data_IF_422040925577
#
_entry.id   IF_422040925577
#
_cell.length_a   1.000
_cell.length_b   1.000
_cell.length_c   1.000
_cell.angle_alpha   90.00
_cell.angle_beta   90.00
_cell.angle_gamma   90.00
#
_symmetry.space_group_name_H-M   'P 1'
#
loop_
_entity.id
_entity.type
_entity.pdbx_description
1 polymer ?
#
# COMPACT_ATOMS: atom_id res chain seq x y z
N UNK A 1 4.68 -1.84 6.08
CA UNK A 1 3.30 -1.79 5.71
C UNK A 1 3.46 -3.37 4.78
N UNK A 2 3.57 -2.33 3.69
CA UNK A 2 3.17 -2.71 2.03
C UNK A 2 3.66 -4.50 1.80
N UNK A 3 5.23 -4.49 2.27
CA UNK A 3 5.39 -6.22 2.16
C UNK A 3 4.51 -6.75 3.06
N UNK A 4 4.36 -7.04 4.31
CA UNK A 4 3.20 -7.50 4.87
C UNK A 4 2.08 -7.66 4.43
N UNK A 5 1.22 -6.67 3.89
CA UNK A 5 0.03 -6.75 3.14
C UNK A 5 0.03 -7.51 1.79
N UNK A 6 1.31 -7.69 0.98
CA UNK A 6 1.31 -8.56 -0.39
C UNK A 6 1.54 -10.14 0.12
N UNK A 7 2.91 -10.09 1.15
CA UNK A 7 2.69 -11.57 1.47
C UNK A 7 1.77 -12.20 2.29
N UNK A 8 0.68 -11.15 2.93
CA UNK A 8 -0.80 -12.04 3.08
C UNK A 8 -1.92 -11.91 1.86
N UNK A 9 -1.79 -11.09 1.28
CA UNK A 9 -2.43 -11.34 0.21
C UNK A 9 -2.42 -12.29 -1.05
N UNK A 10 -0.82 -12.88 -1.34
CA UNK A 10 -0.40 -14.11 -1.90
C UNK A 10 -0.98 -15.40 -1.44
N UNK A 11 -0.29 -15.56 0.21
CA UNK A 11 -0.87 -16.39 0.82
C UNK A 11 -2.57 -16.81 1.25
N UNK A 12 -3.17 -15.56 1.24
CA UNK A 12 -4.62 -15.32 1.35
C UNK A 12 -5.02 -16.20 0.16
N UNK A 13 -4.55 -15.66 -1.19
CA UNK A 13 -4.93 -15.87 -2.56
C UNK A 13 -5.05 -17.64 -2.54
N UNK A 14 -3.93 -18.05 -2.25
CA UNK A 14 -3.05 -19.79 -2.18
C UNK A 14 -4.71 -20.27 -1.58
N UNK A 15 -4.77 -19.57 0.13
CA UNK A 15 -5.60 -20.41 0.78
C UNK A 15 -7.37 -20.66 -0.02
N UNK A 16 -7.47 -19.28 -0.33
CA UNK A 16 -8.90 -19.37 -1.36
C UNK A 16 -8.65 -19.72 -2.61
N UNK A 17 -7.56 -20.56 -2.94
CA UNK A 17 -7.56 -21.60 -4.25
C UNK A 17 -7.70 -20.49 -5.39
N UNK A 18 -7.26 -19.09 -5.34
CA UNK A 18 -6.88 -18.43 -6.47
C UNK A 18 -5.94 -18.54 -7.27
N UNK A 19 -4.91 -18.96 -6.41
CA UNK A 19 -3.86 -19.41 -7.24
C UNK A 19 -3.30 -21.21 -7.04
N UNK A 20 -2.75 -21.67 -7.39
CA UNK A 20 -2.01 -22.99 -7.46
C UNK A 20 -1.47 -23.43 -5.91
N UNK A 21 -1.41 -24.40 -5.28
CA UNK A 21 -0.31 -24.58 -4.37
C UNK A 21 1.03 -24.45 -4.51
N UNK A 22 1.79 -23.73 -3.71
CA UNK A 22 3.39 -23.58 -4.05
C UNK A 22 3.14 -22.13 -4.49
N UNK A 23 2.54 -21.66 -5.40
CA UNK A 23 2.37 -19.96 -6.39
C UNK A 23 2.29 -19.13 -5.20
N UNK A 24 2.26 -19.09 -4.04
CA UNK A 24 2.09 -17.72 -3.66
C UNK A 24 3.63 -17.69 -2.61
N UNK A 25 4.29 -18.97 -2.18
CA UNK A 25 5.92 -19.08 -2.61
C UNK A 25 7.05 -18.84 -3.15
N UNK A 26 6.38 -19.16 -4.40
CA UNK A 26 6.77 -18.61 -5.97
C UNK A 26 6.99 -17.10 -5.90
N UNK A 27 5.61 -16.51 -5.81
CA UNK A 27 5.53 -15.20 -6.21
C UNK A 27 6.31 -14.25 -4.85
N UNK A 28 6.07 -14.78 -3.94
CA UNK A 28 6.85 -14.32 -3.03
C UNK A 28 8.30 -14.21 -2.93
N UNK A 29 9.19 -15.59 -3.56
CA UNK A 29 10.51 -15.33 -3.89
C UNK A 29 10.96 -14.50 -5.15
N UNK A 30 9.83 -14.16 -6.10
CA UNK A 30 10.45 -13.38 -7.22
C UNK A 30 10.10 -11.93 -6.53
N UNK A 31 9.62 -11.32 -6.18
CA UNK A 31 9.55 -10.25 -5.53
C UNK A 31 10.64 -10.23 -4.49
N UNK A 32 11.36 -11.15 -3.99
CA UNK A 32 12.36 -10.86 -2.60
C UNK A 32 13.57 -10.63 -3.86
N UNK A 33 13.43 -11.36 -5.06
CA UNK A 33 13.93 -11.43 -5.78
C UNK A 33 14.33 -10.07 -6.94
N UNK A 34 13.46 -9.27 -7.14
CA UNK A 34 13.30 -7.93 -7.50
C UNK A 34 13.70 -6.56 -6.73
N UNK A 35 13.58 -6.90 -5.18
CA UNK A 35 14.26 -5.78 -4.79
C UNK A 35 15.49 -6.40 -4.17
N UNK A 36 15.83 -7.33 -4.33
CA UNK A 36 17.74 -7.79 -4.51
C UNK A 36 18.33 -7.06 -5.66
N UNK A 37 17.60 -7.55 -6.86
CA UNK A 37 18.27 -6.41 -8.33
C UNK A 37 18.05 -4.90 -8.20
N UNK A 38 17.61 -4.53 -7.06
CA UNK A 38 17.02 -3.07 -7.60
C UNK A 38 16.17 -3.10 -8.02
N UNK A 39 15.53 -3.57 -8.60
CA UNK A 39 13.75 -2.96 -9.51
C UNK A 39 12.96 -2.37 -8.40
N UNK A 40 12.70 -2.80 -7.10
CA UNK A 40 12.24 -2.60 -5.76
C UNK A 40 13.17 -1.41 -5.11
N UNK A 41 12.81 -0.46 -4.63
CA UNK A 41 13.48 0.57 -3.51
C UNK A 41 12.62 0.22 -2.15
N UNK A 42 12.91 -0.04 -1.04
CA UNK A 42 12.10 -0.03 0.31
C UNK A 42 12.50 1.55 0.67
N UNK A 43 11.80 1.98 0.62
CA UNK A 43 12.03 3.26 1.56
C UNK A 43 11.63 2.95 3.14
N UNK A 44 12.43 3.18 3.89
CA UNK A 44 12.24 3.49 5.13
C UNK A 44 11.54 5.02 5.46
N UNK A 45 10.48 5.01 6.60
CA UNK A 45 10.08 6.31 7.13
C UNK A 45 9.69 6.21 8.42
N UNK A 46 9.94 7.22 9.22
CA UNK A 46 9.24 7.51 10.37
C UNK A 46 8.20 7.20 10.51
N UNK A 47 7.40 5.40 11.12
CA UNK A 47 6.38 5.22 11.82
C UNK A 47 5.21 6.25 12.52
N UNK A 48 5.84 6.86 13.13
CA UNK A 48 5.35 7.76 14.06
C UNK A 48 4.53 9.04 13.35
N UNK A 49 5.84 9.14 12.32
CA UNK A 49 5.33 10.85 11.47
C UNK A 49 3.88 10.60 10.39
N UNK A 50 4.00 8.84 9.86
CA UNK A 50 3.18 7.83 8.83
C UNK A 50 1.98 7.98 9.48
N UNK A 51 1.74 7.76 11.47
CA UNK A 51 0.81 7.60 11.99
C UNK A 51 0.11 8.90 12.20
N UNK A 52 0.53 9.85 12.58
CA UNK A 52 0.04 11.50 12.59
C UNK A 52 -0.19 11.76 11.66
N UNK A 53 0.11 11.65 10.30
CA UNK A 53 -0.50 11.88 9.01
C UNK A 53 -1.60 11.26 8.99
N UNK A 54 -1.77 9.95 9.01
CA UNK A 54 -3.02 8.99 9.09
C UNK A 54 -4.00 9.13 10.26
N UNK A 55 -3.64 9.98 11.00
CA UNK A 55 -5.29 10.63 12.09
C UNK A 55 -5.14 11.69 11.24
N UNK A 56 -4.41 12.87 10.99
CA UNK A 56 -4.90 14.01 10.04
C UNK A 56 -6.24 13.90 8.83
N UNK A 57 -5.47 12.61 7.82
CA UNK A 57 -5.95 12.04 6.70
C UNK A 57 -7.70 11.26 7.56
N UNK A 58 -7.67 10.73 8.21
CA UNK A 58 -8.52 9.92 8.67
C UNK A 58 -9.89 11.04 9.40
N UNK A 59 -9.46 12.41 10.29
CA UNK A 59 -9.93 13.03 10.64
C UNK A 59 -10.91 14.09 9.74
N UNK A 60 -10.39 13.78 8.18
CA UNK A 60 -10.48 15.11 7.26
C UNK A 60 -11.46 14.16 6.44
N UNK A 61 -11.23 13.02 6.00
CA UNK A 61 -11.82 12.23 5.11
C UNK A 61 -12.66 11.05 5.29
N UNK A 62 -12.92 10.49 6.43
CA UNK A 62 -13.39 9.11 6.64
C UNK A 62 -14.97 9.40 7.06
N UNK A 63 -15.15 10.47 7.75
CA UNK A 63 -16.43 10.66 7.81
C UNK A 63 -17.43 10.72 6.50
N UNK A 64 -17.22 11.50 5.41
CA UNK A 64 -17.44 11.35 4.14
C UNK A 64 -16.90 10.66 2.81
N UNK A 65 -16.34 9.69 3.03
CA UNK A 65 -15.31 8.72 2.29
C UNK A 65 -15.23 7.55 2.22
N UNK A 66 -15.21 7.22 3.61
CA UNK A 66 -15.40 5.82 4.49
C UNK A 66 -13.76 4.80 4.05
N UNK A 67 -12.84 5.84 4.68
CA UNK A 67 -11.23 4.60 4.21
C UNK A 67 -11.14 4.20 5.28
N UNK A 68 -10.38 2.79 4.93
CA UNK A 68 -10.48 1.94 6.27
C UNK A 68 -8.86 2.56 6.23
N UNK A 69 -8.24 1.69 7.72
CA UNK A 69 -7.22 2.43 7.82
C UNK A 69 -5.63 1.80 6.99
N UNK A 70 -5.83 0.97 6.71
CA UNK A 70 -4.77 0.42 6.20
C UNK A 70 -4.27 1.42 4.40
N UNK A 71 -6.00 2.26 4.08
CA UNK A 71 -5.86 2.37 2.94
C UNK A 71 -5.15 4.17 3.07
N UNK A 72 -5.79 4.56 4.43
CA UNK A 72 -5.08 5.47 5.04
C UNK A 72 -3.11 5.74 5.32
N UNK A 73 -2.76 4.82 5.96
CA UNK A 73 -1.72 4.41 6.33
C UNK A 73 -0.72 4.30 5.12
N UNK A 74 -1.08 4.11 3.89
CA UNK A 74 -0.44 3.76 2.45
C UNK A 74 -0.37 5.72 1.71
N UNK A 75 -1.55 6.26 1.64
CA UNK A 75 -1.66 7.27 1.21
C UNK A 75 -0.71 8.22 2.02
N UNK A 76 -1.10 8.41 3.27
CA UNK A 76 0.23 8.82 4.49
C UNK A 76 0.84 8.88 4.05
N UNK A 77 1.80 6.99 4.04
CA UNK A 77 3.20 6.77 3.82
C UNK A 77 3.45 7.71 2.28
N UNK A 78 2.57 7.56 1.87
CA UNK A 78 3.71 8.68 0.01
C UNK A 78 3.38 9.88 0.43
N UNK A 79 2.85 10.70 1.23
CA UNK A 79 2.77 11.95 1.04
C UNK A 79 4.03 11.94 2.01
N UNK A 80 4.38 11.63 3.04
CA UNK A 80 5.70 11.82 4.29
C UNK A 80 7.09 11.27 3.33
N UNK A 81 6.68 10.14 2.07
CA UNK A 81 7.86 10.14 1.36
C UNK A 81 8.18 10.99 0.36
N UNK A 82 7.01 12.19 -0.12
CA UNK A 82 6.85 12.96 -0.73
C UNK A 82 7.14 12.11 -2.59
N UNK A 83 6.33 10.53 -2.24
CA UNK A 83 5.95 10.23 -3.48
C UNK A 83 5.65 11.42 -4.97
N UNK A 84 5.83 11.06 -6.08
CA UNK A 84 5.73 11.61 -6.81
C UNK A 84 4.30 11.35 -7.53
N UNK A 85 4.52 9.72 -7.42
CA UNK A 85 2.53 9.36 -8.33
C UNK A 85 2.72 8.22 -6.76
N UNK A 86 1.31 7.35 -6.62
CA UNK A 86 0.80 7.18 -6.00
C UNK A 86 0.17 6.00 -7.10
N UNK A 87 0.29 5.15 -6.96
CA UNK A 87 -0.26 3.79 -7.45
C UNK A 87 -1.29 2.56 -6.77
N UNK A 88 -2.37 2.23 -7.18
CA UNK A 88 -3.30 1.65 -6.19
C UNK A 88 -3.97 1.21 -7.52
N UNK A 89 -4.86 -0.16 -7.54
CA UNK A 89 -6.37 -0.58 -8.18
C UNK A 89 -7.14 0.05 -7.09
N UNK A 90 -7.50 0.00 -5.74
CA UNK A 90 -8.34 0.51 -4.83
C UNK A 90 -8.54 1.72 -5.04
N UNK A 91 -10.28 1.79 -6.07
CA UNK A 91 -10.64 2.90 -6.27
C UNK A 91 -11.38 3.98 -5.02
N UNK A 92 -11.27 3.54 -3.87
CA UNK A 92 -11.70 4.51 -2.75
C UNK A 92 -9.83 4.70 -2.14
N UNK A 93 -9.18 4.37 -1.89
CA UNK A 93 -7.77 4.73 -2.09
C UNK A 93 -6.95 5.84 -3.00
N UNK A 94 -7.57 5.58 -4.09
CA UNK A 94 -7.59 6.46 -5.23
C UNK A 94 -8.01 7.61 -4.95
N UNK A 95 -9.40 7.80 -4.50
CA UNK A 95 -9.70 9.24 -4.56
C UNK A 95 -9.34 9.84 -2.87
N UNK A 96 -8.57 9.19 -2.11
CA UNK A 96 -8.04 10.07 -0.65
C UNK A 96 -6.78 10.24 -1.36
N UNK A 97 -5.87 9.98 -1.71
CA UNK A 97 -5.07 10.06 -2.29
C UNK A 97 -4.94 11.64 -2.84
N UNK A 98 -6.20 11.68 -4.61
CA UNK A 98 -6.46 12.53 -5.05
C UNK A 98 -6.71 13.59 -4.53
N UNK A 99 -7.48 13.58 -3.52
CA UNK A 99 -7.60 14.64 -2.30
C UNK A 99 -6.64 15.04 -1.93
N UNK A 100 -5.22 14.58 -1.54
CA UNK A 100 -4.37 15.18 -0.92
C UNK A 100 -3.37 15.18 -2.23
N UNK A 101 -3.39 15.77 -3.29
CA UNK A 101 -3.19 16.13 -4.80
C UNK A 101 -1.80 15.41 -4.91
N UNK A 102 -1.68 13.73 -4.89
CA UNK A 102 -1.16 12.56 -5.19
C UNK A 102 -1.12 12.62 -6.53
N UNK A 103 -0.76 12.50 -7.52
CA UNK A 103 -0.85 11.85 -9.01
C UNK A 103 -1.03 10.08 -8.88
N UNK A 104 -2.21 10.11 -9.65
CA UNK A 104 -2.24 8.24 -9.44
C UNK A 104 -2.70 8.28 -10.78
N UNK A 105 -1.97 7.50 -11.62
CA UNK A 105 -1.84 7.16 -13.19
C UNK A 105 -2.91 5.92 -13.39
N UNK A 106 -3.04 5.37 -12.50
CA UNK A 106 -3.98 4.03 -12.80
C UNK A 106 -5.11 4.17 -11.93
#
# INVERSE_FOLDING_TARGET
MGEYELANALRFSEFRKGIAPGEAALFWAQFEADRASGRLLIQVCNLADVVDEAKRLSATYTLTGGHRGFDILHVATALIVKARRFLTFDGNQKKLAEAEGLVVPV
#
